data_IF_910928867415
#
_entry.id   IF_910928867415
#
_cell.length_a   1.000
_cell.length_b   1.000
_cell.length_c   1.000
_cell.angle_alpha   90.00
_cell.angle_beta   90.00
_cell.angle_gamma   90.00
#
_symmetry.space_group_name_H-M   'P 1'
#
loop_
_entity.id
_entity.type
_entity.pdbx_description
1 polymer ?
#
# COMPACT_ATOMS: atom_id res chain seq x y z
N UNK A 1 -43.88 36.62 -63.83
CA UNK A 1 -42.47 36.46 -63.87
C UNK A 1 -42.26 37.43 -62.34
N UNK A 2 -41.23 37.04 -61.74
CA UNK A 2 -40.29 37.80 -60.56
C UNK A 2 -41.15 38.13 -59.62
N UNK A 3 -40.30 36.93 -58.13
CA UNK A 3 -40.23 37.71 -57.10
C UNK A 3 -40.82 36.99 -55.73
N UNK A 4 -40.74 36.20 -54.88
CA UNK A 4 -39.53 35.91 -54.43
C UNK A 4 -39.51 34.84 -53.62
N UNK A 5 -38.54 33.60 -53.34
CA UNK A 5 -37.24 33.67 -51.88
C UNK A 5 -37.61 33.79 -50.81
N UNK A 6 -37.41 32.59 -50.03
CA UNK A 6 -37.03 32.23 -49.02
C UNK A 6 -38.36 32.59 -47.67
N UNK A 7 -38.20 32.11 -46.90
CA UNK A 7 -38.49 32.04 -45.41
C UNK A 7 -38.20 30.92 -44.68
N UNK A 8 -36.65 30.68 -44.32
CA UNK A 8 -35.93 30.00 -42.97
C UNK A 8 -36.11 30.99 -41.93
N UNK A 9 -37.12 30.18 -41.17
CA UNK A 9 -37.52 30.78 -39.83
C UNK A 9 -37.14 30.17 -38.89
N UNK A 10 -35.95 31.08 -38.03
CA UNK A 10 -35.72 30.87 -36.69
C UNK A 10 -35.51 29.39 -35.37
N UNK A 11 -34.99 28.68 -35.76
CA UNK A 11 -34.31 28.07 -34.59
C UNK A 11 -33.80 28.81 -32.95
N UNK A 12 -34.72 29.50 -32.29
CA UNK A 12 -34.59 29.92 -31.24
C UNK A 12 -33.79 28.94 -30.18
N UNK A 13 -32.64 29.03 -30.22
CA UNK A 13 -31.50 28.53 -28.57
C UNK A 13 -32.07 29.58 -27.36
N UNK A 14 -32.68 28.70 -26.71
CA UNK A 14 -32.96 29.36 -25.28
C UNK A 14 -31.44 28.30 -24.28
N UNK A 15 -30.77 29.74 -24.28
CA UNK A 15 -29.66 29.17 -23.47
C UNK A 15 -30.26 29.89 -21.95
N UNK A 16 -30.40 28.83 -21.35
CA UNK A 16 -30.68 28.67 -19.68
C UNK A 16 -29.11 29.09 -19.17
N UNK A 17 -28.99 30.44 -18.95
CA UNK A 17 -27.79 30.55 -17.95
C UNK A 17 -27.94 29.85 -16.85
N UNK A 18 -27.64 28.97 -16.63
CA UNK A 18 -26.85 28.36 -15.37
C UNK A 18 -25.82 29.22 -14.42
N UNK A 19 -26.67 29.79 -13.24
CA UNK A 19 -25.53 30.66 -12.58
C UNK A 19 -24.24 29.51 -12.57
N UNK A 20 -23.09 30.22 -12.66
CA UNK A 20 -21.88 29.37 -12.27
C UNK A 20 -21.40 29.90 -10.79
N UNK A 21 -22.42 29.45 -9.90
CA UNK A 21 -21.55 29.60 -8.89
C UNK A 21 -20.35 28.84 -8.68
N UNK A 22 -19.22 29.07 -8.33
CA UNK A 22 -17.85 29.17 -8.26
C UNK A 22 -18.12 27.83 -6.88
N UNK A 23 -17.45 26.96 -6.97
CA UNK A 23 -17.54 25.76 -6.26
C UNK A 23 -16.52 26.17 -4.74
N UNK A 24 -17.01 27.25 -3.52
CA UNK A 24 -15.56 27.81 -2.43
C UNK A 24 -16.08 26.25 -2.46
N UNK A 25 -14.80 26.05 -1.90
CA UNK A 25 -13.97 25.15 -1.26
C UNK A 25 -14.47 25.13 -0.02
N UNK A 26 -15.11 24.54 1.22
CA UNK A 26 -15.08 25.10 2.48
C UNK A 26 -14.25 25.22 3.14
N UNK A 27 -14.06 26.63 3.43
CA UNK A 27 -12.51 26.98 4.43
C UNK A 27 -12.64 26.00 5.52
N UNK A 28 -13.66 25.31 6.31
CA UNK A 28 -13.77 24.81 7.47
C UNK A 28 -13.16 22.78 6.84
N UNK A 29 -12.59 23.19 5.59
CA UNK A 29 -11.48 21.99 6.20
C UNK A 29 -10.00 22.56 6.43
N UNK A 30 -10.10 22.85 7.57
CA UNK A 30 -9.00 23.21 8.90
C UNK A 30 -8.85 21.51 9.29
N UNK A 31 -8.23 20.91 7.91
CA UNK A 31 -8.04 19.15 7.98
C UNK A 31 -7.24 19.29 9.03
N UNK A 32 -7.14 18.59 10.49
CA UNK A 32 -6.69 17.90 11.73
C UNK A 32 -4.57 17.48 10.86
N UNK A 33 -4.14 17.01 11.95
CA UNK A 33 -2.59 16.99 11.37
C UNK A 33 -2.85 15.46 10.44
N UNK A 34 -1.72 15.74 9.82
CA UNK A 34 -1.87 14.62 8.06
C UNK A 34 -1.28 13.60 9.18
N UNK A 35 -1.11 12.13 8.61
CA UNK A 35 -0.82 10.98 8.27
C UNK A 35 0.10 10.89 7.61
N UNK A 36 1.34 10.70 8.33
CA UNK A 36 2.74 10.37 7.89
C UNK A 36 2.52 8.11 8.31
N UNK A 37 3.58 8.27 7.33
CA UNK A 37 4.41 6.40 6.65
C UNK A 37 5.81 6.79 7.18
N UNK A 38 6.39 5.70 8.36
CA UNK A 38 7.70 5.61 8.38
C UNK A 38 8.05 4.40 7.59
N UNK A 39 8.95 4.30 6.86
CA UNK A 39 9.64 3.47 5.89
C UNK A 39 11.13 2.73 6.08
N UNK A 40 11.45 1.42 6.37
CA UNK A 40 12.45 0.90 6.88
C UNK A 40 12.86 0.12 5.61
N UNK A 41 14.28 0.19 5.41
CA UNK A 41 15.20 -0.40 4.07
C UNK A 41 15.95 -0.94 5.00
N UNK A 42 16.25 -2.15 4.81
CA UNK A 42 17.53 -2.97 5.08
C UNK A 42 18.86 -3.50 4.20
N UNK A 43 19.54 -3.13 4.27
CA UNK A 43 20.82 -3.30 3.26
C UNK A 43 21.84 -4.37 4.22
N UNK A 44 22.22 -5.54 3.38
CA UNK A 44 23.17 -5.99 3.97
C UNK A 44 24.19 -7.04 2.60
N UNK A 45 25.37 -6.90 2.90
CA UNK A 45 26.35 -8.08 2.55
C UNK A 45 26.10 -9.38 2.92
N UNK A 46 25.24 -9.91 3.00
CA UNK A 46 25.49 -11.57 4.08
C UNK A 46 25.32 -11.30 5.70
N UNK A 47 25.60 -12.63 6.17
CA UNK A 47 25.60 -13.07 7.69
C UNK A 47 27.10 -12.73 8.23
N UNK A 48 27.40 -12.21 9.21
CA UNK A 48 28.45 -11.98 9.90
C UNK A 48 29.02 -10.44 9.22
N UNK A 49 28.11 -9.76 8.30
CA UNK A 49 28.75 -8.09 8.04
C UNK A 49 27.68 -6.96 8.49
N UNK A 50 28.35 -6.08 8.83
CA UNK A 50 27.61 -4.96 8.85
C UNK A 50 26.09 -4.81 8.10
N UNK A 51 25.65 -3.87 9.01
CA UNK A 51 23.93 -4.05 8.00
C UNK A 51 24.22 -2.58 8.07
N UNK A 52 23.30 -2.23 6.93
CA UNK A 52 23.05 -0.51 6.74
C UNK A 52 21.34 -0.65 6.79
N UNK A 53 21.43 0.32 7.75
CA UNK A 53 19.52 0.56 7.93
C UNK A 53 19.11 2.09 6.90
N UNK A 54 18.34 2.02 6.88
CA UNK A 54 17.84 3.29 5.41
C UNK A 54 16.53 3.43 6.26
N UNK A 55 16.40 4.67 6.36
CA UNK A 55 14.92 4.99 7.62
C UNK A 55 14.63 6.18 6.91
N UNK A 56 13.24 6.70 6.37
CA UNK A 56 12.83 7.72 5.81
C UNK A 56 11.52 7.81 6.83
N UNK A 57 10.53 9.35 6.54
CA UNK A 57 8.78 9.38 6.76
C UNK A 57 8.57 10.35 5.46
N UNK A 58 7.26 9.82 5.09
CA UNK A 58 6.57 10.29 4.26
C UNK A 58 5.04 10.64 4.58
N UNK A 59 4.85 12.15 3.79
CA UNK A 59 3.18 12.19 4.11
C UNK A 59 2.64 13.39 2.58
N UNK A 60 1.56 12.88 2.47
CA UNK A 60 0.68 13.29 1.58
C UNK A 60 0.49 14.90 1.71
N UNK A 61 1.83 15.40 1.92
CA UNK A 61 1.96 16.92 1.71
C UNK A 61 3.33 17.49 0.61
N UNK A 62 3.33 18.38 0.24
CA UNK A 62 4.76 18.71 -0.89
C UNK A 62 5.77 18.83 -0.22
N UNK A 63 6.21 19.14 0.86
CA UNK A 63 7.38 18.84 1.75
C UNK A 63 7.25 17.56 2.28
N UNK A 64 8.43 16.88 2.92
CA UNK A 64 8.01 15.90 3.64
C UNK A 64 8.12 16.04 5.05
N UNK A 65 7.77 15.13 6.17
CA UNK A 65 7.49 15.93 7.39
C UNK A 65 9.27 15.83 7.73
N UNK A 66 9.68 16.87 9.11
CA UNK A 66 10.71 16.25 9.46
C UNK A 66 10.51 16.00 11.13
N UNK A 67 11.34 15.53 11.93
CA UNK A 67 11.26 14.93 13.07
C UNK A 67 12.28 14.01 13.10
N UNK A 68 12.27 13.07 14.27
CA UNK A 68 12.69 12.04 15.04
C UNK A 68 12.47 11.01 14.95
N UNK A 69 13.37 9.98 14.07
CA UNK A 69 12.83 8.55 14.00
C UNK A 69 13.62 7.42 15.64
N UNK A 70 13.03 6.86 16.19
CA UNK A 70 13.92 6.46 17.27
C UNK A 70 13.88 4.61 16.48
N UNK A 71 15.28 4.24 16.23
CA UNK A 71 15.23 2.68 15.80
C UNK A 71 15.62 1.93 16.50
N UNK A 72 15.18 1.07 16.23
CA UNK A 72 15.99 0.11 17.22
C UNK A 72 15.97 -1.49 16.45
N UNK A 73 16.98 -2.13 16.55
CA UNK A 73 16.75 -3.46 15.91
C UNK A 73 17.49 -4.62 17.22
N UNK A 74 16.26 -5.79 16.68
CA UNK A 74 16.15 -6.74 18.38
C UNK A 74 16.13 -7.91 17.42
N UNK A 75 16.78 -9.04 18.24
CA UNK A 75 17.06 -10.56 17.61
C UNK A 75 15.37 -11.20 17.44
N UNK A 76 14.96 -11.48 16.62
CA UNK A 76 13.60 -11.64 15.97
C UNK A 76 13.71 -13.34 16.90
N UNK A 77 13.68 -13.81 18.00
CA UNK A 77 13.62 -15.22 18.22
C UNK A 77 12.19 -16.18 17.53
N UNK A 78 12.56 -17.49 17.31
CA UNK A 78 11.28 -18.08 16.93
C UNK A 78 10.11 -18.26 17.64
N UNK A 79 8.61 -18.51 16.71
CA UNK A 79 7.25 -17.51 17.24
C UNK A 79 7.23 -18.56 18.45
N UNK A 80 7.54 -19.81 19.01
CA UNK A 80 7.90 -20.45 20.58
C UNK A 80 8.68 -19.41 21.70
N UNK A 81 9.15 -18.56 21.06
CA UNK A 81 10.01 -17.75 21.91
C UNK A 81 9.76 -16.20 22.11
N UNK A 82 9.13 -15.48 21.44
CA UNK A 82 8.21 -14.10 20.96
C UNK A 82 7.97 -13.75 22.42
N UNK A 83 7.35 -14.15 22.84
CA UNK A 83 6.74 -13.85 24.14
C UNK A 83 7.77 -13.75 25.63
N UNK A 84 9.15 -13.70 25.11
CA UNK A 84 10.38 -13.78 25.55
C UNK A 84 10.98 -12.77 25.36
N UNK A 85 11.31 -12.82 23.25
CA UNK A 85 12.22 -12.06 22.95
C UNK A 85 11.70 -10.54 23.32
N UNK A 86 10.97 -9.73 23.56
CA UNK A 86 10.38 -8.43 24.00
C UNK A 86 11.38 -8.35 25.46
N UNK A 87 11.38 -9.21 25.67
CA UNK A 87 12.59 -8.50 26.79
C UNK A 87 14.26 -8.57 26.94
N UNK A 88 14.45 -9.03 25.58
CA UNK A 88 15.86 -9.01 25.00
C UNK A 88 16.13 -7.51 24.54
N UNK A 89 17.53 -7.22 25.12
CA UNK A 89 18.46 -6.03 24.92
C UNK A 89 18.30 -5.59 23.55
N UNK A 90 17.91 -4.55 22.68
CA UNK A 90 17.99 -4.19 21.64
C UNK A 90 19.86 -4.29 21.30
N UNK A 91 19.82 -5.09 19.90
CA UNK A 91 21.63 -5.00 19.29
C UNK A 91 21.46 -3.58 19.17
N UNK A 92 20.94 -2.69 18.32
CA UNK A 92 21.23 -1.35 18.11
C UNK A 92 19.69 -0.83 18.86
N UNK A 93 19.76 0.49 19.22
CA UNK A 93 19.53 1.29 19.95
C UNK A 93 19.66 2.73 19.31
N UNK A 94 18.90 3.65 18.77
CA UNK A 94 19.77 4.86 18.18
C UNK A 94 18.56 6.22 17.37
N UNK A 95 18.95 7.20 17.80
CA UNK A 95 17.35 7.99 17.43
C UNK A 95 18.21 9.05 16.48
N UNK A 96 17.71 9.62 14.99
CA UNK A 96 17.98 10.45 14.06
C UNK A 96 17.30 11.07 13.54
N UNK A 97 17.89 12.49 13.42
CA UNK A 97 16.73 13.25 12.78
C UNK A 97 16.71 13.20 11.61
N UNK A 98 15.30 13.55 10.96
CA UNK A 98 15.11 13.33 9.49
C UNK A 98 14.48 14.58 8.42
N UNK A 99 15.01 14.99 8.31
CA UNK A 99 15.17 15.65 6.98
C UNK A 99 15.49 15.63 5.37
N UNK A 100 13.89 15.51 4.97
CA UNK A 100 14.03 15.29 3.54
C UNK A 100 13.88 14.14 3.17
N UNK A 101 15.66 13.74 2.84
CA UNK A 101 16.14 12.48 2.48
C UNK A 101 16.65 11.47 4.04
N UNK A 102 16.04 9.98 2.91
CA UNK A 102 16.34 8.98 3.56
C UNK A 102 17.99 8.76 4.85
N UNK A 103 18.01 8.37 5.58
CA UNK A 103 18.56 8.48 6.92
C UNK A 103 19.51 6.83 6.82
N UNK A 104 20.76 6.89 6.53
CA UNK A 104 22.01 5.78 6.71
C UNK A 104 22.04 5.63 7.90
N UNK A 105 21.92 4.74 8.12
CA UNK A 105 22.14 3.82 9.71
C UNK A 105 23.52 2.98 9.76
N UNK A 106 24.02 2.82 10.23
CA UNK A 106 25.25 1.80 10.62
C UNK A 106 24.79 1.06 11.53
N UNK A 107 24.80 -0.39 10.86
CA UNK A 107 24.52 -1.21 12.11
C UNK A 107 25.80 -1.88 12.63
N UNK A 108 25.17 -3.19 13.50
CA UNK A 108 26.32 -3.81 13.94
C UNK A 108 26.75 -5.05 12.59
N UNK A 109 27.35 -5.70 13.06
CA UNK A 109 27.68 -6.97 12.37
C UNK A 109 26.57 -7.96 13.23
N UNK A 110 25.83 -8.31 11.61
CA UNK A 110 24.98 -9.41 12.31
C UNK A 110 25.36 -10.91 12.22
N UNK A 111 25.31 -11.99 12.71
CA UNK A 111 25.57 -13.28 12.21
C UNK A 111 24.19 -13.72 11.69
N UNK A 112 23.77 -15.11 11.21
CA UNK A 112 22.80 -15.83 10.26
C UNK A 112 21.87 -15.67 11.81
N UNK A 113 20.61 -15.45 11.34
CA UNK A 113 19.53 -14.94 12.10
C UNK A 113 17.97 -14.51 11.42
N UNK A 114 17.24 -14.36 12.71
CA UNK A 114 16.11 -13.69 12.10
C UNK A 114 16.04 -12.25 13.10
N UNK A 115 15.63 -11.03 12.68
CA UNK A 115 15.99 -9.72 13.04
C UNK A 115 14.61 -8.38 12.64
N UNK A 116 14.47 -8.11 13.59
CA UNK A 116 12.67 -7.31 13.85
C UNK A 116 13.65 -6.09 14.23
N UNK A 117 13.47 -4.74 13.39
CA UNK A 117 13.57 -3.99 13.24
C UNK A 117 12.14 -2.75 13.36
N UNK A 118 12.16 -1.88 14.52
CA UNK A 118 11.46 -1.25 14.97
C UNK A 118 11.97 0.48 15.01
N UNK A 119 11.04 1.21 14.10
CA UNK A 119 10.82 2.67 13.68
C UNK A 119 10.23 3.62 14.22
N UNK A 120 9.84 4.73 15.36
CA UNK A 120 9.25 5.50 15.67
C UNK A 120 9.19 6.83 15.16
N UNK A 121 8.63 7.30 14.39
CA UNK A 121 8.40 8.76 13.75
C UNK A 121 7.84 9.60 15.10
N UNK A 122 8.33 10.48 15.50
CA UNK A 122 7.74 11.72 16.05
C UNK A 122 7.81 12.91 15.08
N UNK A 123 6.88 13.47 14.57
CA UNK A 123 7.27 15.26 13.76
C UNK A 123 7.60 16.12 14.92
N UNK A 124 8.37 17.19 14.10
CA UNK A 124 8.99 18.33 14.85
C UNK A 124 7.60 18.95 15.00
N UNK A 125 6.81 19.06 14.30
CA UNK A 125 5.38 19.62 13.91
C UNK A 125 3.78 18.92 14.45
N UNK A 126 3.94 18.41 15.49
CA UNK A 126 2.68 17.42 15.67
C UNK A 126 1.32 17.89 15.52
N UNK A 127 0.88 19.65 15.40
CA UNK A 127 -0.13 20.01 14.68
C UNK A 127 -0.11 19.73 13.37
N UNK A 128 0.67 20.13 12.44
CA UNK A 128 1.02 19.12 11.08
C UNK A 128 0.64 18.06 10.62
N UNK A 129 1.51 17.34 11.44
CA UNK A 129 1.69 15.74 10.95
C UNK A 129 1.74 15.11 11.96
N UNK A 130 0.83 13.72 11.61
CA UNK A 130 0.71 12.87 13.01
C UNK A 130 1.91 11.96 12.71
N UNK A 131 2.16 11.06 14.54
CA UNK A 131 3.51 10.67 14.36
C UNK A 131 3.14 8.86 14.02
N UNK A 132 4.19 8.33 13.52
CA UNK A 132 4.01 6.66 12.69
C UNK A 132 4.81 5.99 13.79
N UNK A 133 4.92 4.72 13.09
CA UNK A 133 5.48 3.57 13.45
C UNK A 133 5.72 2.45 12.17
N UNK A 134 6.37 1.82 11.89
CA UNK A 134 6.84 0.75 11.13
C UNK A 134 7.74 -0.13 12.00
N UNK A 135 7.44 -1.23 11.28
CA UNK A 135 8.56 -3.00 11.61
C UNK A 135 8.81 -3.64 10.76
N UNK A 136 9.86 -3.97 10.58
CA UNK A 136 9.95 -4.76 9.36
C UNK A 136 11.07 -6.15 10.14
N UNK A 137 10.88 -7.25 9.96
CA UNK A 137 11.56 -8.59 9.97
C UNK A 137 11.64 -8.98 9.24
N UNK A 138 13.00 -9.19 8.81
CA UNK A 138 14.33 -9.82 7.88
C UNK A 138 15.28 -11.09 8.70
N UNK A 139 15.58 -11.75 7.55
CA UNK A 139 16.42 -12.90 7.77
C UNK A 139 17.54 -12.87 7.00
N UNK A 140 18.59 -12.47 8.04
CA UNK A 140 19.95 -13.12 7.09
C UNK A 140 19.96 -14.35 7.19
N UNK A 141 20.87 -15.45 5.83
CA UNK A 141 21.21 -16.75 5.52
C UNK A 141 22.40 -16.32 4.89
N UNK A 142 23.33 -17.63 4.69
CA UNK A 142 24.18 -17.76 3.76
C UNK A 142 23.99 -18.50 2.56
N UNK A 143 23.72 -17.73 1.37
CA UNK A 143 23.21 -17.88 -0.24
C UNK A 143 23.18 -19.39 0.12
N UNK A 144 21.95 -19.98 -0.03
CA UNK A 144 21.12 -21.16 0.02
C UNK A 144 20.35 -20.84 -0.80
N UNK A 145 20.54 -20.26 -1.96
CA UNK A 145 19.41 -20.35 -3.40
C UNK A 145 17.57 -20.31 -2.52
N UNK A 146 17.28 -19.02 -2.46
CA UNK A 146 16.04 -18.39 -2.29
C UNK A 146 15.97 -17.59 -3.66
N UNK A 147 14.89 -19.00 -4.43
CA UNK A 147 14.22 -18.76 -5.17
C UNK A 147 12.96 -17.69 -5.74
N UNK A 148 13.51 -16.70 -6.35
CA UNK A 148 12.73 -15.70 -6.47
C UNK A 148 10.98 -16.48 -6.04
N UNK A 149 10.37 -16.22 -5.08
CA UNK A 149 9.21 -16.18 -4.47
C UNK A 149 8.52 -14.87 -3.59
N UNK A 150 8.51 -14.37 -4.69
CA UNK A 150 7.12 -13.21 -4.31
C UNK A 150 6.18 -13.26 -2.45
N UNK A 151 7.32 -12.01 -1.74
CA UNK A 151 6.58 -12.38 -0.59
C UNK A 151 5.66 -11.29 -0.94
N UNK A 152 4.90 -11.03 -2.27
CA UNK A 152 3.81 -10.35 -1.81
C UNK A 152 3.11 -10.41 -0.62
N UNK A 153 2.43 -9.87 0.14
CA UNK A 153 1.56 -9.65 1.39
C UNK A 153 0.03 -10.62 0.69
N UNK A 154 -0.38 -11.69 1.62
CA UNK A 154 -1.18 -12.45 0.99
C UNK A 154 -2.40 -12.01 1.25
N UNK A 155 -3.00 -11.08 0.22
CA UNK A 155 -4.43 -10.27 -0.27
C UNK A 155 -4.77 -11.73 -0.41
N UNK A 156 -5.10 -12.70 0.74
CA UNK A 156 -6.75 -13.47 0.60
C UNK A 156 -7.18 -14.22 -1.00
N UNK A 157 -6.21 -14.41 -1.45
CA UNK A 157 -6.47 -14.83 -2.60
C UNK A 157 -7.40 -16.18 -2.98
N UNK A 158 -8.43 -15.99 -3.65
CA UNK A 158 -10.12 -17.14 -3.34
C UNK A 158 -9.20 -18.22 -3.27
N UNK A 159 -9.27 -19.46 -2.23
CA UNK A 159 -9.03 -20.55 -2.00
C UNK A 159 -9.30 -21.13 -3.49
N UNK A 160 -8.47 -21.62 -4.27
CA UNK A 160 -8.57 -22.65 -5.08
C UNK A 160 -9.57 -23.58 -5.39
N UNK A 161 -9.36 -23.63 -4.47
CA UNK A 161 -10.77 -25.58 -4.12
C UNK A 161 -12.56 -24.83 -4.30
N UNK A 162 -12.66 -23.23 -4.10
CA UNK A 162 -13.77 -22.34 -4.25
C UNK A 162 -13.82 -22.00 -5.53
N UNK A 163 -12.97 -21.49 -6.56
CA UNK A 163 -12.83 -21.37 -7.90
C UNK A 163 -12.84 -22.61 -9.02
N UNK A 164 -12.55 -23.84 -8.45
CA UNK A 164 -12.95 -25.06 -8.95
C UNK A 164 -14.14 -25.70 -8.46
N UNK A 165 -14.60 -25.55 -7.71
CA UNK A 165 -16.53 -25.58 -7.51
C UNK A 165 -16.99 -24.84 -8.01
N UNK A 166 -17.03 -23.61 -8.07
CA UNK A 166 -17.52 -22.14 -8.82
C UNK A 166 -17.60 -23.09 -10.35
N UNK A 167 -16.68 -22.94 -10.94
CA UNK A 167 -16.35 -23.36 -12.68
C UNK A 167 -16.95 -24.55 -12.91
N UNK A 168 -16.78 -25.56 -11.77
CA UNK A 168 -17.99 -26.62 -11.95
C UNK A 168 -19.08 -26.60 -12.12
N UNK A 169 -19.88 -25.53 -11.41
CA UNK A 169 -21.31 -25.60 -11.58
C UNK A 169 -21.61 -24.44 -12.74
N UNK A 170 -20.96 -23.52 -13.41
CA UNK A 170 -20.98 -23.03 -14.96
C UNK A 170 -20.90 -23.88 -15.48
N UNK A 171 -20.32 -24.99 -15.73
CA UNK A 171 -19.95 -25.65 -16.39
C UNK A 171 -21.32 -26.68 -16.91
N UNK A 172 -21.63 -27.52 -15.71
CA UNK A 172 -23.17 -27.93 -15.78
C UNK A 172 -23.96 -26.94 -15.78
N UNK A 173 -24.41 -25.71 -15.76
CA UNK A 173 -25.21 -24.94 -15.93
C UNK A 173 -25.24 -24.95 -18.03
N UNK A 174 -24.32 -24.50 -18.52
CA UNK A 174 -24.36 -24.18 -20.01
C UNK A 174 -24.51 -25.42 -20.51
N UNK A 175 -24.27 -26.27 -20.07
CA UNK A 175 -24.57 -28.10 -20.84
C UNK A 175 -26.59 -28.05 -20.60
N UNK A 176 -27.13 -27.69 -20.09
CA UNK A 176 -28.54 -28.48 -19.42
C UNK A 176 -29.63 -27.64 -20.73
N UNK A 177 -28.61 -25.97 -21.35
CA UNK A 177 -29.69 -25.63 -22.36
C UNK A 177 -29.71 -25.78 -23.40
N UNK A 178 -28.65 -26.48 -23.81
CA UNK A 178 -28.45 -26.99 -25.43
C UNK A 178 -29.40 -28.13 -25.56
N UNK A 179 -29.37 -29.36 -24.47
CA UNK A 179 -30.32 -30.28 -24.46
C UNK A 179 -31.92 -29.97 -24.47
N UNK A 180 -32.04 -28.88 -23.93
CA UNK A 180 -34.05 -28.58 -23.88
C UNK A 180 -34.02 -27.77 -25.18
N UNK A 181 -33.40 -27.60 -26.45
CA UNK A 181 -33.94 -27.18 -27.54
C UNK A 181 -33.87 -28.04 -28.82
N UNK A 182 -34.12 -29.36 -28.27
CA UNK A 182 -33.82 -30.13 -29.67
C UNK A 182 -34.95 -31.38 -29.55
N UNK A 183 -36.29 -30.76 -29.27
CA UNK A 183 -37.73 -31.80 -28.82
C UNK A 183 -38.36 -30.72 -28.88
N UNK A 184 -38.74 -29.52 -29.08
CA UNK A 184 -39.40 -28.31 -29.87
C UNK A 184 -40.22 -28.15 -31.50
N UNK A 185 -38.51 -28.75 -32.04
CA UNK A 185 -38.42 -29.27 -33.87
C UNK A 185 -38.63 -30.91 -34.02
N UNK A 186 -39.49 -30.99 -33.11
CA UNK A 186 -40.52 -32.65 -33.69
C UNK A 186 -42.44 -32.59 -34.04
N UNK A 187 -42.76 -31.34 -34.68
CA UNK A 187 -44.25 -31.26 -34.92
C UNK A 187 -44.74 -30.51 -35.87
N UNK A 188 -45.48 -31.00 -36.78
CA UNK A 188 -45.75 -30.85 -38.15
C UNK A 188 -45.47 -30.95 -39.13
#
# INVERSE_FOLDING_TARGET
>A
MLKKLVALGALSAALVAVPATSASADDNYAGGPLPTETIIEVQSDGPGKPVTLFVSATANFPTPPEGDIAVELLPAGSAARTARAVAAAPLLSTTVHFVDEPVAIAGPSLPEGRYLVTAEFTPDDPNQFLPSDASLVFRLAEDGDTDDGEDLPNSGGPNMMWLLLGGGLLAAGAGGVTYGRRREDATV
#
